data_IF_366605623682
#
_entry.id   IF_366605623682
#
_cell.length_a   1.000
_cell.length_b   1.000
_cell.length_c   1.000
_cell.angle_alpha   90.00
_cell.angle_beta   90.00
_cell.angle_gamma   90.00
#
_symmetry.space_group_name_H-M   'P 1'
#
loop_
_entity.id
_entity.type
_entity.pdbx_description
1 polymer ?
#
# COMPACT_ATOMS: atom_id res chain seq x y z
N UNK A 1 -7.03 48.59 9.93
CA UNK A 1 -7.27 46.86 9.68
C UNK A 1 -6.15 45.97 9.61
N UNK A 2 -5.75 45.08 10.48
CA UNK A 2 -4.35 44.40 10.61
C UNK A 2 -4.65 43.01 10.15
N UNK A 3 -3.89 42.81 8.80
CA UNK A 3 -4.35 41.27 8.32
C UNK A 3 -4.15 40.21 9.24
N UNK A 4 -4.76 39.55 10.08
CA UNK A 4 -4.34 37.78 10.65
C UNK A 4 -3.49 37.45 9.68
N UNK A 5 -2.12 37.81 9.80
CA UNK A 5 -1.08 36.37 9.65
C UNK A 5 -1.53 35.07 9.79
N UNK A 6 -1.46 34.20 8.24
CA UNK A 6 -1.89 32.60 9.01
C UNK A 6 -0.85 31.96 9.15
N UNK A 7 -0.92 31.13 10.46
CA UNK A 7 -0.23 30.37 11.24
C UNK A 7 0.94 29.77 10.36
N UNK A 8 0.70 29.72 9.15
CA UNK A 8 1.49 29.19 8.39
C UNK A 8 2.64 29.71 7.85
N UNK A 9 2.18 31.05 7.29
CA UNK A 9 3.26 32.31 7.43
C UNK A 9 4.52 32.76 8.34
N UNK A 10 3.98 32.55 9.31
CA UNK A 10 4.49 32.84 10.91
C UNK A 10 5.58 31.64 10.91
N UNK A 11 5.07 30.63 10.68
CA UNK A 11 6.30 29.05 10.79
C UNK A 11 7.00 28.93 9.57
N UNK A 12 6.80 30.00 8.62
CA UNK A 12 7.58 29.87 7.00
C UNK A 12 8.73 30.80 8.00
N UNK A 13 8.30 31.57 8.52
CA UNK A 13 9.29 33.14 8.66
C UNK A 13 10.19 32.41 9.61
N UNK A 14 10.25 31.37 10.79
CA UNK A 14 10.52 30.97 11.87
C UNK A 14 11.55 30.13 11.38
N UNK A 15 11.37 29.10 10.14
CA UNK A 15 12.06 28.62 9.49
C UNK A 15 13.14 29.40 9.26
N UNK A 16 13.28 30.18 8.02
CA UNK A 16 13.72 31.40 7.28
C UNK A 16 14.96 32.23 8.34
N UNK A 17 14.31 32.06 9.61
CA UNK A 17 15.06 32.84 10.74
C UNK A 17 15.84 31.99 10.92
N UNK A 18 15.72 30.75 11.58
CA UNK A 18 16.79 30.24 12.00
C UNK A 18 17.81 29.59 11.09
N UNK A 19 17.38 29.59 9.86
CA UNK A 19 18.71 29.35 8.89
C UNK A 19 19.62 30.57 8.38
N UNK A 20 18.78 31.80 8.62
CA UNK A 20 19.95 33.16 9.04
C UNK A 20 20.99 33.02 10.08
N UNK A 21 20.88 32.38 10.98
CA UNK A 21 21.79 32.40 12.29
C UNK A 21 22.33 31.03 12.26
N UNK A 22 22.85 30.60 11.62
CA UNK A 22 23.66 29.26 11.44
C UNK A 22 25.11 29.42 10.47
N UNK A 23 25.62 31.03 10.84
CA UNK A 23 27.41 30.82 10.55
C UNK A 23 27.94 29.61 11.20
N UNK A 24 28.27 28.91 11.06
CA UNK A 24 29.07 27.92 11.70
C UNK A 24 29.70 27.37 10.97
N UNK A 25 30.83 26.79 10.08
CA UNK A 25 31.67 25.67 9.30
C UNK A 25 30.86 25.04 7.84
N UNK A 26 31.41 26.14 7.06
CA UNK A 26 31.76 25.96 5.40
C UNK A 26 32.81 24.76 5.42
N UNK A 27 33.04 23.55 6.32
CA UNK A 27 33.82 23.07 5.65
C UNK A 27 33.44 21.83 4.51
N UNK A 28 34.26 22.52 3.30
CA UNK A 28 34.57 21.76 2.03
C UNK A 28 33.03 20.83 1.66
N UNK A 29 31.96 21.46 0.95
CA UNK A 29 31.21 21.02 0.35
C UNK A 29 31.00 21.77 -0.91
N UNK A 30 31.42 21.55 -1.93
CA UNK A 30 31.18 22.08 -3.30
C UNK A 30 29.82 22.05 -3.82
N UNK A 31 30.16 23.52 -4.66
CA UNK A 31 28.19 23.82 -4.58
C UNK A 31 27.77 22.63 -5.60
N UNK A 32 28.58 21.83 -6.13
CA UNK A 32 28.02 20.46 -7.03
C UNK A 32 27.33 19.34 -5.54
N UNK A 33 27.84 19.46 -3.98
CA UNK A 33 27.55 18.85 -3.25
C UNK A 33 25.92 19.28 -2.99
N UNK A 34 25.83 20.63 -2.89
CA UNK A 34 24.35 21.57 -2.69
C UNK A 34 23.72 21.09 -3.84
N UNK A 35 23.82 21.26 -4.75
CA UNK A 35 23.23 21.33 -6.24
C UNK A 35 22.54 19.75 -5.93
N UNK A 36 23.27 18.11 -5.77
CA UNK A 36 22.76 17.53 -5.66
C UNK A 36 21.98 16.69 -4.27
N UNK A 37 22.45 17.31 -3.07
CA UNK A 37 21.20 17.84 -2.03
C UNK A 37 20.25 18.07 -2.62
N UNK A 38 19.76 19.37 -3.08
CA UNK A 38 19.11 20.26 -3.50
C UNK A 38 17.88 18.92 -4.50
N UNK A 39 18.43 18.27 -5.36
CA UNK A 39 17.87 17.39 -6.78
C UNK A 39 17.46 16.18 -5.80
N UNK A 40 18.52 15.66 -4.43
CA UNK A 40 18.00 14.46 -3.81
C UNK A 40 16.57 14.75 -2.57
N UNK A 41 16.49 15.96 -2.21
CA UNK A 41 14.97 16.73 -1.87
C UNK A 41 14.28 16.88 -2.34
N UNK A 42 14.14 17.32 -3.91
CA UNK A 42 13.24 17.34 -4.88
C UNK A 42 12.55 16.16 -5.68
N UNK A 43 13.34 15.06 -5.60
CA UNK A 43 13.09 13.22 -5.75
C UNK A 43 12.37 12.86 -5.06
N UNK A 44 12.58 12.96 -3.20
CA UNK A 44 11.88 12.53 -2.11
C UNK A 44 10.56 13.27 -1.79
N UNK A 45 10.23 14.75 -2.10
CA UNK A 45 9.10 15.26 -2.66
C UNK A 45 8.66 14.66 -3.60
N UNK A 46 9.23 14.27 -4.94
CA UNK A 46 8.39 14.12 -5.90
C UNK A 46 7.48 12.50 -5.52
N UNK A 47 8.39 11.93 -4.51
CA UNK A 47 8.15 10.24 -4.62
C UNK A 47 7.35 10.24 -3.40
N UNK A 48 6.93 11.29 -2.38
CA UNK A 48 6.15 11.40 -1.32
C UNK A 48 4.79 11.78 -1.86
N UNK A 49 4.74 12.55 -3.02
CA UNK A 49 3.43 13.42 -3.78
C UNK A 49 2.61 12.18 -4.52
N UNK A 50 3.65 11.46 -5.07
CA UNK A 50 3.06 10.50 -5.88
C UNK A 50 2.75 9.34 -5.28
N UNK A 51 3.23 8.68 -3.79
CA UNK A 51 2.98 7.78 -2.76
C UNK A 51 1.59 8.35 -2.60
N UNK A 52 1.42 9.36 -2.11
CA UNK A 52 0.44 10.26 -1.02
C UNK A 52 -0.76 9.97 -2.77
N UNK A 53 -0.64 10.26 -3.99
CA UNK A 53 -1.35 9.94 -4.89
C UNK A 53 -1.95 8.70 -5.21
N UNK A 54 -1.27 8.05 -5.02
CA UNK A 54 -1.27 6.51 -5.23
C UNK A 54 -2.80 6.43 -3.77
N UNK A 55 -1.97 6.79 -2.76
CA UNK A 55 -2.88 6.56 -1.63
C UNK A 55 -4.63 6.53 -1.58
N UNK A 56 -4.08 8.08 -2.12
CA UNK A 56 -5.52 8.56 -2.23
C UNK A 56 -6.65 7.97 -3.50
N UNK A 57 -6.01 7.25 -4.22
CA UNK A 57 -6.56 6.55 -5.52
C UNK A 57 -7.67 5.43 -4.61
N UNK A 58 -6.25 4.70 -3.69
CA UNK A 58 -6.69 3.82 -3.21
C UNK A 58 -7.29 3.77 -2.31
N UNK A 59 -7.87 4.74 -1.68
CA UNK A 59 -8.48 5.63 -0.63
C UNK A 59 -10.83 5.58 -1.26
N UNK A 60 -10.12 6.30 -2.35
CA UNK A 60 -11.20 6.15 -3.26
C UNK A 60 -11.52 5.15 -3.73
N UNK A 61 -10.86 4.23 -4.02
CA UNK A 61 -11.40 2.64 -4.56
C UNK A 61 -12.26 2.30 -3.76
N UNK A 62 -11.98 2.74 -2.02
CA UNK A 62 -12.29 1.82 -0.91
C UNK A 62 -14.03 2.41 -0.71
N UNK A 63 -14.72 3.15 -1.63
CA UNK A 63 -15.77 3.40 -1.24
C UNK A 63 -16.71 2.34 -2.33
N UNK A 64 -15.84 1.53 -3.36
CA UNK A 64 -16.42 0.82 -3.99
C UNK A 64 -16.21 -0.71 -3.41
N UNK A 65 -16.15 -0.94 -2.03
CA UNK A 65 -16.40 -2.13 -1.63
C UNK A 65 -17.32 -3.03 -2.31
N UNK A 66 -16.86 -4.18 -2.68
CA UNK A 66 -17.34 -5.39 -3.42
C UNK A 66 -18.48 -5.78 -2.44
N UNK A 67 -20.01 -5.74 -2.53
CA UNK A 67 -20.50 -6.40 -1.48
C UNK A 67 -21.36 -7.89 -1.87
N UNK A 68 -20.72 -8.13 -2.93
CA UNK A 68 -20.46 -10.04 -2.92
C UNK A 68 -19.51 -10.86 -1.91
N UNK A 69 -19.91 -11.75 -1.64
CA UNK A 69 -19.07 -12.72 -1.44
C UNK A 69 -18.14 -13.30 -1.74
N UNK A 70 -17.10 -13.55 -1.52
CA UNK A 70 -15.85 -14.08 -1.88
C UNK A 70 -15.32 -14.84 -1.42
N UNK A 71 -15.20 -16.48 -2.35
CA UNK A 71 -14.45 -17.65 -1.98
C UNK A 71 -12.94 -18.04 -2.27
N UNK A 72 -11.99 -18.06 -1.48
CA UNK A 72 -10.48 -17.84 -1.32
C UNK A 72 -9.97 -19.30 -1.13
N UNK A 73 -10.01 -20.01 -2.40
CA UNK A 73 -9.26 -21.04 -2.42
C UNK A 73 -8.01 -21.25 -2.11
N UNK A 74 -7.12 -21.47 -0.65
CA UNK A 74 -5.85 -21.02 -0.28
C UNK A 74 -5.13 -22.16 0.06
N UNK A 75 -3.59 -22.58 -0.63
CA UNK A 75 -2.82 -23.23 -0.02
C UNK A 75 -2.55 -23.67 1.17
N UNK A 76 -2.30 -24.55 1.45
CA UNK A 76 -1.51 -24.51 3.20
C UNK A 76 -0.52 -24.29 3.71
N UNK A 77 0.60 -25.04 2.53
CA UNK A 77 2.04 -25.07 2.48
C UNK A 77 2.14 -23.28 1.81
N UNK A 78 2.31 -22.83 2.53
CA UNK A 78 2.38 -21.09 1.31
C UNK A 78 3.93 -20.95 1.27
N UNK A 79 4.57 -20.31 0.42
CA UNK A 79 5.67 -19.82 0.12
C UNK A 79 6.22 -19.28 1.01
N UNK A 80 7.37 -19.32 1.98
CA UNK A 80 8.18 -18.24 2.56
C UNK A 80 7.95 -16.59 2.15
N UNK A 81 7.87 -16.15 1.38
CA UNK A 81 6.57 -15.02 1.07
C UNK A 81 5.34 -14.17 1.13
N UNK A 82 5.16 -15.50 1.86
CA UNK A 82 3.23 -15.24 2.09
C UNK A 82 3.56 -15.16 4.10
N UNK A 83 4.41 -15.85 4.64
CA UNK A 83 3.90 -15.71 6.12
C UNK A 83 3.84 -14.12 6.82
N UNK A 84 4.07 -13.32 5.96
CA UNK A 84 3.12 -12.11 6.78
C UNK A 84 2.03 -11.45 5.93
N UNK A 85 1.82 -12.38 4.94
CA UNK A 85 0.53 -11.99 4.47
C UNK A 85 -1.11 -12.44 5.94
N UNK A 86 -2.11 -11.66 6.03
CA UNK A 86 -3.29 -12.18 6.10
C UNK A 86 -3.66 -13.24 5.65
N UNK A 87 -4.39 -14.25 6.53
CA UNK A 87 -5.10 -15.08 6.44
C UNK A 87 -6.09 -15.20 5.18
N UNK A 88 -6.72 -14.13 4.46
CA UNK A 88 -7.76 -13.74 3.75
C UNK A 88 -6.71 -13.07 2.68
N UNK A 89 -5.44 -12.99 2.70
CA UNK A 89 -4.43 -11.66 1.62
C UNK A 89 -5.30 -10.38 1.72
N UNK A 90 -5.69 -10.10 2.56
CA UNK A 90 -6.49 -8.48 3.24
C UNK A 90 -7.63 -8.64 2.36
N UNK A 91 -7.99 -10.07 1.49
CA UNK A 91 -9.46 -9.65 1.24
C UNK A 91 -11.09 -8.80 1.71
N UNK A 92 -11.15 -9.12 3.46
CA UNK A 92 -11.88 -8.70 4.17
C UNK A 92 -11.71 -7.27 4.29
N UNK A 93 -10.30 -6.28 4.19
CA UNK A 93 -10.64 -4.91 3.98
C UNK A 93 -11.45 -4.39 2.74
N UNK A 94 -11.34 -4.95 1.68
CA UNK A 94 -11.59 -4.80 0.47
C UNK A 94 -12.93 -5.04 0.07
N UNK A 95 -13.80 -6.38 0.36
CA UNK A 95 -15.28 -6.70 0.28
C UNK A 95 -16.18 -6.01 1.17
N UNK A 96 -17.32 -5.82 1.52
CA UNK A 96 -18.09 -5.67 2.56
C UNK A 96 -19.13 -7.26 2.72
N UNK A 97 -19.25 -7.95 1.75
CA UNK A 97 -19.42 -9.72 1.85
C UNK A 97 -18.41 -10.58 2.53
N UNK A 98 -18.84 -11.44 3.02
CA UNK A 98 -18.17 -12.70 3.71
C UNK A 98 -17.27 -13.05 2.28
N UNK A 99 -16.53 -12.83 3.47
CA UNK A 99 -14.98 -14.24 3.00
C UNK A 99 -14.82 -15.36 3.26
N UNK A 100 -14.89 -16.52 2.42
CA UNK A 100 -15.03 -18.25 2.90
C UNK A 100 -13.54 -18.19 2.29
N UNK A 101 -12.63 -19.37 3.39
CA UNK A 101 -11.62 -19.48 2.92
C UNK A 101 -11.65 -20.86 2.87
N UNK A 102 -11.38 -21.84 2.19
CA UNK A 102 -11.02 -23.45 2.00
C UNK A 102 -9.53 -23.50 1.71
N UNK A 103 -8.80 -24.19 2.28
CA UNK A 103 -7.49 -24.47 2.87
C UNK A 103 -7.05 -26.26 1.61
N UNK A 104 -6.27 -26.21 0.99
CA UNK A 104 -6.00 -27.30 -0.31
C UNK A 104 -4.53 -27.68 0.35
N UNK A 105 -3.95 -29.06 0.30
CA UNK A 105 -2.50 -29.16 0.14
C UNK A 105 -1.76 -28.88 -0.89
N UNK A 106 -0.72 -28.41 -1.19
CA UNK A 106 0.26 -28.55 -2.10
C UNK A 106 1.29 -26.93 -2.33
N UNK A 107 1.73 -26.82 -3.51
CA UNK A 107 2.09 -25.65 -3.64
C UNK A 107 1.18 -24.41 -4.57
N UNK A 108 1.85 -23.35 -5.30
CA UNK A 108 0.77 -22.42 -6.07
C UNK A 108 1.45 -23.50 -7.53
N UNK A 109 1.99 -24.31 -7.98
CA UNK A 109 2.07 -24.60 -9.19
C UNK A 109 1.09 -26.02 -8.94
N UNK A 110 0.97 -26.51 -8.12
CA UNK A 110 0.49 -27.72 -7.90
C UNK A 110 -0.77 -28.42 -7.67
N UNK A 111 -1.25 -27.12 -7.07
CA UNK A 111 -2.76 -26.54 -6.61
C UNK A 111 -4.08 -27.27 -7.61
N UNK A 112 -3.35 -27.06 -8.76
CA UNK A 112 -4.50 -27.13 -9.92
C UNK A 112 -4.36 -28.61 -10.87
N UNK A 113 -3.18 -29.66 -10.27
CA UNK A 113 -2.64 -30.66 -11.25
C UNK A 113 -3.68 -31.77 -10.68
N UNK A 114 -4.04 -32.57 -11.33
CA UNK A 114 -4.70 -33.68 -12.12
C UNK A 114 -5.44 -34.12 -10.84
N UNK A 115 -4.87 -34.34 -9.34
CA UNK A 115 -5.74 -35.22 -8.17
C UNK A 115 -6.60 -34.06 -7.38
N UNK A 116 -5.71 -33.12 -7.37
CA UNK A 116 -6.09 -31.75 -6.08
C UNK A 116 -7.03 -31.35 -7.43
N UNK A 117 -6.72 -31.17 -8.68
CA UNK A 117 -7.62 -30.04 -9.68
C UNK A 117 -9.04 -30.50 -9.53
N UNK A 118 -9.02 -31.83 -9.35
CA UNK A 118 -10.51 -32.37 -9.72
C UNK A 118 -11.44 -31.81 -8.11
N UNK A 119 -10.50 -31.85 -7.28
CA UNK A 119 -11.28 -31.60 -5.73
C UNK A 119 -11.75 -29.86 -5.99
N UNK A 120 -10.85 -29.15 -6.35
CA UNK A 120 -10.90 -27.54 -6.35
C UNK A 120 -12.03 -27.56 -7.27
N UNK A 121 -12.15 -27.91 -8.74
CA UNK A 121 -13.20 -28.59 -9.29
C UNK A 121 -14.53 -28.65 -9.24
N UNK A 122 -14.94 -29.66 -8.37
CA UNK A 122 -15.78 -29.90 -7.36
C UNK A 122 -16.48 -28.63 -6.29
N UNK A 123 -15.70 -28.38 -5.84
CA UNK A 123 -16.03 -27.12 -4.64
C UNK A 123 -16.34 -25.99 -5.42
N UNK A 124 -15.60 -25.17 -6.88
CA UNK A 124 -16.38 -24.03 -7.68
C UNK A 124 -17.19 -24.70 -7.32
N UNK A 125 -17.87 -25.67 -8.26
CA UNK A 125 -18.89 -26.56 -8.77
C UNK A 125 -20.05 -26.27 -7.83
N UNK A 126 -19.76 -26.49 -6.15
CA UNK A 126 -20.71 -26.47 -5.50
C UNK A 126 -20.74 -24.96 -4.93
N UNK A 127 -20.01 -23.97 -4.97
CA UNK A 127 -20.18 -22.69 -4.62
C UNK A 127 -21.13 -22.44 -5.53
N UNK A 128 -20.31 -22.46 -6.99
CA UNK A 128 -21.77 -21.79 -7.99
C UNK A 128 -23.09 -22.55 -8.24
N UNK A 129 -22.99 -23.87 -7.70
CA UNK A 129 -24.58 -23.83 -7.44
C UNK A 129 -25.40 -23.96 -5.88
N UNK A 130 -24.97 -22.76 -5.21
CA UNK A 130 -25.31 -22.10 -3.90
C UNK A 130 -25.55 -20.78 -4.38
N UNK A 131 -25.27 -19.80 -5.11
CA UNK A 131 -25.56 -18.49 -6.51
C UNK A 131 -26.94 -18.91 -7.10
N UNK A 132 -27.94 -19.10 -6.57
CA UNK A 132 -29.24 -18.87 -7.02
C UNK A 132 -29.86 -18.03 -7.02
#
# INVERSE_FOLDING_TARGET
MTATKTKWLSAKEKLFSKMKGAKQDVGKSSMADAAQEVLSWKRREQAADFIKSVNMELERSFEMRSTSDIHLLRIKSDPVMCEHLPVDYGLQSWCTGKVHITFYNGSHETFLNRDSGKEVAEEITKILSLVK
#
